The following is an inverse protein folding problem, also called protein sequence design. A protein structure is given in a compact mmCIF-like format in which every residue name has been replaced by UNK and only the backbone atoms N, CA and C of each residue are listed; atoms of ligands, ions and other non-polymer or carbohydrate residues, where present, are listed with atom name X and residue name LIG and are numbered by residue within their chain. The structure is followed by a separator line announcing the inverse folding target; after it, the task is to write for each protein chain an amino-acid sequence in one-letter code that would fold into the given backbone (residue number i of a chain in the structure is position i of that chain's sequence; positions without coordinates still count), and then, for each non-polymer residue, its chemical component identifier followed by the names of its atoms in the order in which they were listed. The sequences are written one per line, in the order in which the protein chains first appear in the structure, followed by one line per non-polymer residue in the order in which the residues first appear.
data_IF_409030903946
#
_entry.id   IF_409030903946
#
_cell.length_a   1.000
_cell.length_b   1.000
_cell.length_c   1.000
_cell.angle_alpha   90.00
_cell.angle_beta   90.00
_cell.angle_gamma   90.00
#
_symmetry.space_group_name_H-M   'P 1'
#
loop_
_entity.id
_entity.type
_entity.pdbx_description
1 polymer ?
#
# COMPACT_ATOMS: atom_id res chain seq x y z
N UNK A 1 2.77 13.96 -17.57
CA UNK A 1 3.63 14.52 -17.19
C UNK A 1 4.67 13.93 -16.62
N UNK A 2 5.93 14.04 -16.53
CA UNK A 2 6.70 13.18 -15.88
C UNK A 2 7.63 14.09 -15.33
N UNK A 3 8.36 13.83 -14.17
CA UNK A 3 9.34 14.41 -13.36
C UNK A 3 10.87 13.83 -12.55
N UNK A 4 11.54 13.73 -12.33
CA UNK A 4 12.86 13.25 -11.36
C UNK A 4 12.89 14.24 -10.17
N UNK A 5 11.97 13.81 -9.37
CA UNK A 5 12.43 14.18 -7.75
C UNK A 5 13.17 13.85 -6.67
N UNK A 6 13.81 14.75 -6.24
CA UNK A 6 15.37 14.59 -5.39
C UNK A 6 13.98 14.25 -3.90
N UNK A 7 14.79 13.48 -3.29
CA UNK A 7 14.31 13.08 -1.95
C UNK A 7 15.22 13.46 -0.63
N UNK A 8 14.87 13.51 0.32
CA UNK A 8 15.85 14.25 1.44
C UNK A 8 16.88 13.02 1.78
N UNK A 9 16.95 11.88 1.16
CA UNK A 9 18.43 10.99 1.49
C UNK A 9 18.62 11.19 0.53
N UNK A 10 18.46 12.50 -0.40
CA UNK A 10 19.00 12.17 -1.91
C UNK A 10 18.87 11.62 -3.16
N UNK A 11 18.21 10.53 -2.76
CA UNK A 11 18.16 9.97 -3.93
C UNK A 11 16.28 10.42 -4.91
N UNK A 12 16.46 9.73 -6.21
CA UNK A 12 16.06 10.36 -7.08
C UNK A 12 14.55 9.06 -7.43
N UNK A 13 13.22 9.90 -7.37
CA UNK A 13 11.74 9.09 -7.76
C UNK A 13 11.89 10.08 -9.06
N UNK A 14 10.86 8.78 -9.70
CA UNK A 14 10.30 9.36 -11.24
C UNK A 14 9.09 9.40 -10.60
N UNK A 15 8.42 10.41 -10.46
CA UNK A 15 6.75 11.06 -10.77
C UNK A 15 6.61 11.14 -11.64
N UNK A 16 4.93 10.91 -11.83
CA UNK A 16 4.24 11.28 -12.94
C UNK A 16 3.12 12.08 -12.68
N UNK A 17 2.35 12.63 -13.66
CA UNK A 17 0.81 13.52 -13.87
C UNK A 17 0.29 12.88 -14.99
N UNK A 18 -1.10 12.33 -14.27
CA UNK A 18 -1.85 12.53 -15.80
C UNK A 18 -3.04 12.86 -15.46
N UNK A 19 -3.97 12.22 -16.53
CA UNK A 19 -5.68 13.24 -16.49
C UNK A 19 -5.92 14.34 -16.61
N UNK A 20 -7.13 14.67 -16.29
CA UNK A 20 -7.26 15.96 -16.17
C UNK A 20 -7.16 17.37 -15.70
N UNK A 21 -6.49 18.21 -15.98
CA UNK A 21 -6.43 19.57 -14.90
C UNK A 21 -7.34 20.30 -14.59
N UNK A 22 -7.33 20.71 -13.32
CA UNK A 22 -8.25 21.16 -12.89
C UNK A 22 -9.51 20.33 -12.27
N UNK A 23 -8.78 18.75 -11.87
CA UNK A 23 -10.08 17.99 -11.56
C UNK A 23 -9.27 17.64 -10.17
N UNK A 24 -9.89 16.97 -9.26
CA UNK A 24 -9.55 16.88 -7.88
C UNK A 24 -8.10 15.93 -8.34
N UNK A 25 -7.26 15.72 -7.14
CA UNK A 25 -6.09 15.24 -7.52
C UNK A 25 -6.32 14.17 -6.61
N UNK A 26 -5.68 12.40 -7.58
CA UNK A 26 -5.66 11.67 -6.46
C UNK A 26 -4.17 11.27 -6.24
N UNK A 27 -3.81 10.79 -5.31
CA UNK A 27 -2.25 10.25 -4.86
C UNK A 27 -2.10 8.71 -5.24
N UNK A 28 -1.51 7.91 -6.09
CA UNK A 28 -1.06 6.80 -6.24
C UNK A 28 -0.14 6.71 -6.18
N UNK A 29 0.96 6.51 -4.61
CA UNK A 29 2.25 5.46 -4.45
C UNK A 29 2.49 4.46 -4.67
N UNK A 30 1.67 3.77 -4.72
CA UNK A 30 1.06 1.90 -5.18
C UNK A 30 1.68 1.86 -7.02
N UNK A 31 1.76 2.72 -7.47
CA UNK A 31 1.77 2.55 -8.94
C UNK A 31 3.32 2.12 -9.50
N UNK A 32 3.43 0.70 -9.30
CA UNK A 32 4.29 -0.36 -9.83
C UNK A 32 4.85 0.62 -11.04
N UNK A 33 5.93 0.33 -11.56
CA UNK A 33 6.51 0.24 -12.64
C UNK A 33 5.59 -1.12 -13.84
N UNK A 34 5.87 -0.92 -14.96
CA UNK A 34 5.43 -2.04 -15.54
C UNK A 34 6.43 -2.92 -16.43
N UNK A 35 6.39 -3.95 -16.15
CA UNK A 35 6.96 -5.28 -16.24
C UNK A 35 6.85 -6.03 -17.55
N UNK A 36 7.72 -7.07 -17.82
CA UNK A 36 7.66 -7.42 -19.57
C UNK A 36 8.37 -8.64 -19.30
N UNK A 37 7.97 -9.62 -20.60
CA UNK A 37 8.74 -11.13 -20.98
C UNK A 37 8.50 -12.15 -19.64
N UNK A 38 9.21 -12.56 -18.89
CA UNK A 38 9.57 -13.74 -18.42
C UNK A 38 9.19 -13.10 -16.87
N UNK A 39 9.40 -11.87 -16.30
CA UNK A 39 8.93 -11.38 -15.45
C UNK A 39 7.48 -10.85 -15.32
N UNK A 40 7.04 -10.62 -16.53
CA UNK A 40 5.02 -10.44 -16.32
C UNK A 40 5.05 -11.73 -16.29
N UNK A 41 5.33 -12.66 -16.84
CA UNK A 41 4.64 -14.05 -16.75
C UNK A 41 4.77 -14.62 -15.44
N UNK A 42 5.70 -14.61 -14.81
CA UNK A 42 5.71 -15.01 -13.12
C UNK A 42 4.84 -14.58 -12.34
N UNK A 43 4.47 -13.08 -12.92
CA UNK A 43 3.70 -11.99 -11.85
C UNK A 43 2.34 -12.64 -12.06
N UNK A 44 2.28 -12.72 -13.50
CA UNK A 44 0.74 -13.25 -13.92
C UNK A 44 0.33 -15.18 -12.92
N UNK A 45 1.24 -16.22 -13.16
CA UNK A 45 1.59 -16.69 -12.26
C UNK A 45 1.00 -17.19 -10.68
N UNK A 46 1.21 -15.87 -10.22
CA UNK A 46 0.81 -15.14 -8.89
C UNK A 46 -0.26 -14.35 -9.02
N UNK A 47 -1.17 -14.33 -9.90
CA UNK A 47 -2.35 -13.01 -10.00
C UNK A 47 -1.85 -11.70 -10.00
N UNK A 48 -0.64 -11.38 -9.91
CA UNK A 48 -0.74 -9.87 -9.99
C UNK A 48 -0.45 -9.35 -11.16
N UNK A 49 -0.93 -8.54 -12.03
CA UNK A 49 -1.58 -7.62 -12.88
C UNK A 49 -0.03 -7.11 -13.36
N UNK A 50 0.96 -7.36 -14.05
CA UNK A 50 2.30 -7.01 -14.56
C UNK A 50 2.32 -5.56 -14.91
N UNK A 51 1.21 -4.74 -15.49
CA UNK A 51 1.08 -2.98 -15.70
C UNK A 51 0.08 -2.63 -14.42
N UNK A 52 0.25 -2.77 -13.14
CA UNK A 52 -0.31 -2.87 -11.97
C UNK A 52 -0.26 -1.28 -11.97
N UNK A 53 0.04 -0.43 -12.07
CA UNK A 53 0.51 0.84 -11.77
C UNK A 53 0.13 1.64 -13.04
N UNK A 54 0.20 1.17 -14.37
CA UNK A 54 -0.46 1.60 -15.29
C UNK A 54 -2.23 1.51 -15.70
N UNK A 55 -2.25 0.17 -15.38
CA UNK A 55 -3.78 -0.11 -15.49
C UNK A 55 -4.44 0.78 -14.23
N UNK A 56 -4.17 1.35 -12.91
CA UNK A 56 -4.46 1.85 -11.94
C UNK A 56 -4.99 3.46 -12.82
N UNK A 57 -4.01 3.80 -13.20
CA UNK A 57 -3.71 5.28 -13.81
C UNK A 57 -4.51 6.05 -14.97
N UNK A 58 -4.59 4.54 -16.03
CA UNK A 58 -5.75 4.97 -16.75
C UNK A 58 -6.58 4.27 -16.47
N UNK A 59 -7.30 3.68 -15.64
CA UNK A 59 -8.66 3.61 -14.95
C UNK A 59 -9.18 4.97 -14.13
N UNK A 60 -8.59 6.03 -14.11
CA UNK A 60 -8.72 7.13 -12.58
C UNK A 60 -9.05 8.48 -13.80
N UNK A 61 -8.16 8.36 -14.69
CA UNK A 61 -6.91 9.50 -15.29
C UNK A 61 -8.20 10.24 -16.25
N UNK A 62 -9.48 9.25 -16.43
CA UNK A 62 -10.59 9.93 -17.81
C UNK A 62 -11.27 10.94 -17.21
N UNK A 63 -11.33 10.82 -15.46
CA UNK A 63 -12.18 11.38 -14.67
C UNK A 63 -11.52 12.45 -13.64
N UNK A 64 -9.96 12.02 -12.88
CA UNK A 64 -9.47 12.80 -12.15
C UNK A 64 -7.76 13.41 -13.02
N UNK A 65 -7.30 14.20 -12.23
CA UNK A 65 -6.06 13.89 -12.54
C UNK A 65 -5.36 13.22 -11.21
N UNK A 66 -4.37 12.30 -11.69
CA UNK A 66 -3.54 11.25 -10.81
C UNK A 66 -2.01 11.52 -10.49
N UNK A 67 -2.12 11.94 -9.53
CA UNK A 67 -0.45 11.81 -9.13
C UNK A 67 0.38 10.76 -9.12
N UNK A 68 1.08 10.10 -9.70
CA UNK A 68 1.77 8.72 -9.25
C UNK A 68 3.09 8.58 -9.21
N UNK A 69 3.31 7.36 -9.11
CA UNK A 69 4.60 6.94 -8.52
C UNK A 69 5.02 5.57 -7.94
N UNK A 70 6.32 4.59 -7.57
CA UNK A 70 6.36 3.55 -7.39
C UNK A 70 7.18 3.56 -6.23
N UNK A 71 6.05 4.08 -5.09
CA UNK A 71 7.44 4.61 -3.82
C UNK A 71 7.68 2.75 -3.03
N UNK A 72 6.84 2.11 -2.80
CA UNK A 72 7.71 0.96 -2.70
C UNK A 72 8.94 0.49 -3.88
N UNK A 73 9.05 0.15 -4.91
CA UNK A 73 9.75 0.12 -5.92
C UNK A 73 10.84 0.91 -5.32
N UNK A 74 10.97 2.31 -5.24
CA UNK A 74 11.58 3.50 -5.13
C UNK A 74 12.59 2.88 -3.28
N UNK A 75 11.93 2.39 -2.71
CA UNK A 75 12.26 2.32 -1.06
C UNK A 75 13.09 0.79 -1.57
N UNK A 76 12.79 0.10 -1.85
CA UNK A 76 13.96 -1.28 -2.41
C UNK A 76 14.77 -0.92 -2.87
N UNK A 77 14.83 -0.23 -3.99
CA UNK A 77 16.39 0.19 -4.70
C UNK A 77 17.10 1.56 -4.06
N UNK A 78 16.43 2.18 -3.22
CA UNK A 78 16.98 3.06 -2.04
C UNK A 78 16.90 2.88 -0.74
N UNK A 79 16.76 1.46 -0.20
CA UNK A 79 16.71 1.58 1.45
C UNK A 79 17.12 2.61 2.24
N UNK A 80 16.13 3.30 3.23
CA UNK A 80 16.61 3.86 4.29
C UNK A 80 16.90 3.56 5.59
N UNK A 81 17.69 3.86 6.44
CA UNK A 81 18.41 3.16 7.65
C UNK A 81 17.35 3.04 8.60
N UNK A 82 16.69 4.29 8.70
CA UNK A 82 16.23 4.75 10.08
C UNK A 82 14.22 4.62 9.26
N UNK A 83 13.62 4.28 8.74
CA UNK A 83 12.75 4.54 7.87
C UNK A 83 11.22 4.64 9.46
N UNK A 84 10.42 5.67 9.11
CA UNK A 84 9.35 5.67 9.83
C UNK A 84 8.07 6.30 9.04
N UNK A 85 7.06 6.75 9.71
CA UNK A 85 5.67 6.65 9.10
C UNK A 85 6.15 8.30 8.86
N UNK A 86 6.69 9.12 10.16
CA UNK A 86 6.72 10.56 9.82
C UNK A 86 7.45 10.70 8.56
N UNK A 87 8.85 10.10 7.92
CA UNK A 87 9.86 10.20 7.14
C UNK A 87 9.00 10.07 5.59
N UNK A 88 8.76 9.04 5.67
CA UNK A 88 7.26 8.53 4.61
C UNK A 88 6.34 9.79 3.74
N UNK A 89 5.64 9.61 4.89
CA UNK A 89 4.79 11.32 5.14
C UNK A 89 5.15 12.54 4.59
N UNK A 90 6.67 13.25 4.94
CA UNK A 90 7.20 14.03 4.59
C UNK A 90 8.08 13.69 3.16
N UNK A 91 8.13 12.38 2.24
CA UNK A 91 8.63 12.12 1.27
C UNK A 91 7.35 12.44 0.49
N UNK A 92 6.39 11.83 0.92
CA UNK A 92 4.73 12.10 -0.21
C UNK A 92 4.03 13.49 -0.07
N UNK A 93 4.47 14.21 0.96
CA UNK A 93 4.23 16.14 0.94
C UNK A 93 5.45 16.89 0.16
N UNK A 94 6.79 16.30 0.31
CA UNK A 94 7.56 16.35 -0.74
C UNK A 94 7.18 16.45 -1.76
N UNK A 95 6.92 15.40 -2.75
CA UNK A 95 6.38 14.80 -4.26
C UNK A 95 5.33 15.94 -4.17
N UNK A 96 4.08 15.96 -3.36
CA UNK A 96 3.55 16.70 -4.26
C UNK A 96 3.49 18.26 -3.82
N UNK A 97 4.81 18.58 -3.45
CA UNK A 97 5.22 20.22 -3.35
C UNK A 97 5.78 20.72 -4.56
N UNK A 98 6.55 19.30 -5.17
CA UNK A 98 7.48 19.08 -6.61
C UNK A 98 6.27 19.03 -7.47
N UNK A 99 5.27 18.66 -7.33
CA UNK A 99 4.45 18.48 -8.53
C UNK A 99 3.38 19.37 -8.71
N UNK A 100 3.24 20.59 -7.62
CA UNK A 100 2.25 21.87 -7.36
C UNK A 100 1.19 21.68 -7.30
N UNK A 101 1.03 20.62 -6.46
CA UNK A 101 -0.26 20.13 -5.82
C UNK A 101 -0.74 20.24 -4.48
N UNK A 102 -1.63 21.09 -3.87
CA UNK A 102 -1.54 21.35 -2.91
C UNK A 102 -2.71 20.79 -1.91
N UNK A 103 -3.81 20.14 -2.49
CA UNK A 103 -4.54 19.45 -2.20
C UNK A 103 -5.22 18.12 -3.04
N UNK A 104 -5.05 16.63 -1.88
CA UNK A 104 -5.05 15.50 -2.86
C UNK A 104 -6.01 14.44 -1.84
N UNK A 105 -6.46 13.10 -2.46
CA UNK A 105 -7.33 12.31 -2.25
C UNK A 105 -6.01 11.26 -2.54
N UNK A 106 -6.13 10.28 -1.64
CA UNK A 106 -5.02 9.42 -1.32
C UNK A 106 -5.55 7.79 -1.43
N UNK A 107 -4.87 7.17 -2.33
CA UNK A 107 -5.20 5.41 -2.02
C UNK A 107 -3.74 4.64 -1.53
N UNK A 108 -3.98 3.76 -0.99
CA UNK A 108 -2.88 3.04 -0.06
C UNK A 108 -3.67 1.85 -0.40
N UNK A 109 -2.67 0.65 -0.53
CA UNK A 109 -3.15 -0.39 0.04
C UNK A 109 -1.62 -1.35 0.99
N UNK A 110 -2.17 -2.12 1.82
CA UNK A 110 -1.43 -2.94 2.61
C UNK A 110 -0.48 -1.66 3.69
N UNK A 111 0.69 -1.79 3.57
CA UNK A 111 1.44 -1.06 4.34
C UNK A 111 1.00 0.44 3.95
N UNK A 112 0.94 0.99 3.01
CA UNK A 112 1.02 2.04 1.60
C UNK A 112 -0.60 2.52 2.74
N UNK A 113 -1.30 1.88 2.68
CA UNK A 113 -2.90 2.15 3.04
C UNK A 113 -2.61 2.70 4.89
N UNK A 114 -2.02 1.85 5.75
CA UNK A 114 -1.30 2.72 6.74
C UNK A 114 -0.79 3.89 6.75
N UNK A 115 0.22 4.10 5.64
CA UNK A 115 0.54 4.99 5.93
C UNK A 115 -0.41 6.61 5.44
N UNK A 116 -1.45 6.06 4.31
CA UNK A 116 -2.74 7.09 4.28
C UNK A 116 -2.90 7.45 5.68
N UNK A 117 -3.33 6.63 7.11
CA UNK A 117 -3.86 6.98 8.30
C UNK A 117 -2.78 7.75 8.63
N UNK A 118 -1.55 7.24 8.33
CA UNK A 118 -0.07 8.58 8.91
C UNK A 118 -0.21 9.68 8.72
N UNK A 119 -1.03 10.32 7.31
CA UNK A 119 -0.88 11.22 6.38
C UNK A 119 -2.38 12.11 7.04
N UNK A 120 -3.40 11.23 7.36
CA UNK A 120 -4.31 12.09 7.64
C UNK A 120 -4.41 12.73 9.07
N UNK A 121 -3.55 12.05 9.57
CA UNK A 121 -3.14 12.99 11.29
C UNK A 121 -2.01 14.01 11.38
N UNK A 122 -1.81 14.23 9.64
CA UNK A 122 -0.23 14.92 9.93
C UNK A 122 -0.29 16.15 9.46
N UNK A 123 -1.23 16.25 8.14
CA UNK A 123 -1.77 17.21 6.95
C UNK A 123 -3.21 17.28 6.87
N UNK A 124 -3.11 18.47 6.76
CA UNK A 124 -4.73 19.25 6.23
C UNK A 124 -5.05 19.10 4.60
N UNK A 125 -3.79 19.11 3.86
CA UNK A 125 -3.73 18.41 2.84
C UNK A 125 -4.75 17.10 2.42
N UNK A 126 -5.44 16.55 2.81
CA UNK A 126 -6.20 15.29 2.52
C UNK A 126 -7.30 15.72 2.39
N UNK A 127 -7.63 15.46 1.39
CA UNK A 127 -9.29 15.60 0.99
C UNK A 127 -10.45 14.24 1.16
N UNK A 128 -9.67 12.82 0.93
CA UNK A 128 -9.88 11.73 1.05
C UNK A 128 -9.27 10.54 1.18
N UNK A 129 -9.63 9.51 1.79
CA UNK A 129 -8.48 8.67 2.11
C UNK A 129 -9.53 7.25 1.72
N UNK A 130 -8.80 6.30 1.02
CA UNK A 130 -8.95 4.79 0.92
C UNK A 130 -8.08 4.29 0.95
N UNK A 131 -7.80 3.19 1.82
CA UNK A 131 -7.44 2.27 2.47
C UNK A 131 -7.91 0.64 2.04
N UNK A 132 -6.81 -0.09 1.42
CA UNK A 132 -6.93 -1.44 0.90
C UNK A 132 -6.15 -2.38 1.97
N UNK A 133 -6.62 -3.32 2.23
CA UNK A 133 -5.96 -4.21 2.71
C UNK A 133 -5.06 -3.89 3.79
N UNK A 134 -5.32 -2.76 5.04
CA UNK A 134 -5.14 -2.73 5.99
C UNK A 134 -6.50 -1.77 6.63
N UNK A 135 -6.96 -2.51 7.83
CA UNK A 135 -7.87 -2.23 8.79
C UNK A 135 -6.96 -0.79 9.37
N UNK A 136 -8.39 -0.11 9.59
CA UNK A 136 -8.23 1.45 10.13
C UNK A 136 -8.12 1.83 11.58
N UNK A 137 -8.45 0.74 11.89
CA UNK A 137 -8.68 0.54 13.53
C UNK A 137 -8.89 -0.69 14.27
N UNK A 138 -7.59 -1.01 14.90
CA UNK A 138 -7.42 -2.17 15.75
C UNK A 138 -6.27 -2.92 14.63
N UNK A 139 -5.70 -2.24 13.95
CA UNK A 139 -4.48 -2.81 12.63
C UNK A 139 -3.77 -3.83 13.26
N UNK A 140 -3.51 -4.65 12.74
CA UNK A 140 -1.99 -5.65 13.18
C UNK A 140 -1.08 -5.58 13.42
N UNK A 141 -0.27 -4.15 14.03
CA UNK A 141 0.74 -3.46 14.08
C UNK A 141 1.53 -4.36 14.89
N UNK A 142 1.18 -5.05 15.82
CA UNK A 142 1.88 -6.53 16.57
C UNK A 142 2.47 -7.25 15.89
N UNK A 143 1.56 -8.17 14.66
CA UNK A 143 1.53 -9.13 13.93
C UNK A 143 2.76 -8.62 13.08
N UNK A 144 2.56 -7.76 12.36
CA UNK A 144 3.43 -7.07 11.18
C UNK A 144 5.04 -6.72 11.88
N UNK A 145 5.04 -6.83 13.30
CA UNK A 145 6.22 -5.98 13.55
C UNK A 145 7.46 -7.80 14.26
N UNK A 146 6.41 -8.61 14.38
CA UNK A 146 6.61 -9.92 14.60
C UNK A 146 7.36 -9.91 13.06
N UNK A 147 6.21 -10.37 11.86
CA UNK A 147 6.45 -10.69 10.49
C UNK A 147 8.43 -10.28 9.76
N UNK A 148 7.90 -8.57 10.33
CA UNK A 148 9.16 -7.65 9.71
C UNK A 148 10.48 -8.57 10.56
N UNK A 149 10.73 -8.42 11.67
CA UNK A 149 11.34 -8.50 12.53
C UNK A 149 12.16 -9.99 12.13
N UNK A 150 11.32 -11.23 12.01
CA UNK A 150 11.51 -12.48 11.40
C UNK A 150 12.15 -12.50 10.11
N UNK A 151 11.35 -12.04 9.04
CA UNK A 151 11.71 -11.66 7.81
C UNK A 151 13.17 -11.15 7.81
N UNK A 152 13.72 -10.26 8.01
CA UNK A 152 14.94 -9.31 8.83
C UNK A 152 16.06 -10.42 9.31
N UNK A 153 15.33 -11.28 9.98
CA UNK A 153 16.19 -12.24 10.79
C UNK A 153 16.85 -13.47 9.68
N UNK A 154 16.02 -13.61 8.87
CA UNK A 154 16.02 -14.69 7.97
C UNK A 154 17.12 -13.93 7.13
N UNK A 155 16.74 -12.50 6.15
CA UNK A 155 17.95 -12.25 5.29
C UNK A 155 19.30 -12.22 5.92
N UNK A 156 19.36 -12.02 7.21
CA UNK A 156 20.80 -11.89 7.92
C UNK A 156 21.14 -13.14 7.83
N UNK A 157 20.39 -14.02 7.94
CA UNK A 157 21.17 -15.52 8.09
C UNK A 157 21.34 -15.80 6.47
N UNK A 158 21.08 -15.89 5.75
CA UNK A 158 20.82 -15.98 3.97
C UNK A 158 21.46 -15.02 3.53
N UNK A 159 22.41 -13.76 3.73
CA UNK A 159 22.91 -12.77 3.59
C UNK A 159 24.22 -13.54 2.59
N UNK A 160 25.11 -14.60 3.10
CA UNK A 160 26.10 -15.10 2.53
C UNK A 160 25.44 -16.11 1.39
N UNK A 161 24.64 -17.29 1.50
CA UNK A 161 23.65 -17.86 0.39
C UNK A 161 24.01 -16.95 -0.92
N UNK A 162 24.43 -17.72 -1.87
CA UNK A 162 24.16 -17.24 -3.33
C UNK A 162 22.97 -16.97 -3.77
N UNK A 163 22.02 -16.10 -4.23
CA UNK A 163 20.86 -16.05 -5.07
C UNK A 163 20.43 -17.30 -5.86
N UNK A 164 20.31 -18.52 -5.11
CA UNK A 164 19.77 -19.16 -6.81
C UNK A 164 18.53 -17.97 -6.46
N UNK A 165 18.16 -17.88 -7.77
CA UNK A 165 17.10 -17.22 -8.16
C UNK A 165 16.57 -18.40 -8.03
N UNK A 166 14.96 -18.39 -7.99
CA UNK A 166 13.93 -19.79 -7.87
C UNK A 166 14.13 -19.96 -9.36
N UNK A 167 14.45 -21.03 -9.74
CA UNK A 167 15.12 -21.86 -11.15
C UNK A 167 13.58 -22.79 -11.45
N UNK A 168 12.81 -21.50 -11.74
CA UNK A 168 11.55 -22.80 -12.37
C UNK A 168 10.51 -22.02 -12.12
N UNK A 169 9.07 -21.85 -12.69
CA UNK A 169 7.96 -21.54 -12.55
C UNK A 169 7.14 -22.52 -11.81
N UNK A 170 7.63 -22.14 -10.46
CA UNK A 170 6.57 -22.45 -9.33
C UNK A 170 5.25 -22.02 -8.88
N UNK A 171 4.44 -23.11 -9.28
CA UNK A 171 2.74 -22.88 -9.08
C UNK A 171 2.84 -22.52 -7.38
N UNK A 172 2.15 -21.06 -7.28
CA UNK A 172 2.15 -20.52 -6.03
C UNK A 172 1.35 -21.41 -5.35
N UNK A 173 0.60 -22.46 -5.58
CA UNK A 173 0.02 -23.70 -4.87
C UNK A 173 0.97 -25.14 -4.60
N UNK A 174 2.06 -24.75 -4.59
CA UNK A 174 2.69 -25.57 -4.89
C UNK A 174 3.70 -25.77 -3.97
N UNK A 175 3.98 -23.50 -3.48
CA UNK A 175 5.02 -23.62 -2.83
C UNK A 175 5.19 -24.00 -1.67
N UNK A 176 5.98 -24.64 -0.55
CA UNK A 176 6.26 -24.60 0.58
C UNK A 176 6.62 -23.11 1.74
N UNK A 177 5.71 -22.18 2.28
CA UNK A 177 5.70 -21.18 2.08
C UNK A 177 6.18 -21.51 3.55
N UNK A 178 6.38 -22.08 4.32
CA UNK A 178 7.06 -22.03 5.33
C UNK A 178 8.72 -22.16 5.35
N UNK A 179 9.01 -22.85 4.19
CA UNK A 179 10.71 -22.95 3.90
C UNK A 179 11.24 -22.04 3.28
N UNK A 180 10.55 -21.25 2.58
CA UNK A 180 10.81 -20.30 1.62
C UNK A 180 12.03 -19.20 2.19
N UNK A 181 13.41 -19.10 1.72
CA UNK A 181 14.27 -18.77 1.82
C UNK A 181 14.23 -16.88 1.47
N UNK A 182 14.22 -16.13 2.77
CA UNK A 182 14.17 -14.48 2.52
C UNK A 182 15.74 -14.30 2.17
N UNK A 183 16.23 -14.01 0.80
CA UNK A 183 17.42 -13.73 0.10
C UNK A 183 17.20 -12.02 -0.24
N UNK A 184 16.13 -11.30 -0.19
CA UNK A 184 16.27 -9.69 0.00
C UNK A 184 17.19 -9.28 0.69
N UNK A 185 18.04 -7.97 0.13
CA UNK A 185 18.89 -7.22 0.72
C UNK A 185 18.54 -6.96 1.99
N UNK A 186 19.41 -7.27 3.27
CA UNK A 186 19.36 -6.79 4.38
C UNK A 186 18.67 -5.53 5.05
N UNK A 187 19.40 -4.66 4.22
CA UNK A 187 18.89 -3.23 4.20
C UNK A 187 17.17 -2.81 3.65
N UNK A 188 17.14 -3.58 2.51
CA UNK A 188 15.60 -3.47 2.36
C UNK A 188 14.68 -4.28 3.75
N UNK A 189 15.25 -4.89 4.54
CA UNK A 189 14.09 -6.03 5.40
C UNK A 189 14.19 -4.84 6.65
N UNK A 190 15.64 -4.17 6.92
CA UNK A 190 15.90 -3.55 7.57
C UNK A 190 15.07 -1.99 7.95
N UNK A 191 14.61 -1.48 7.29
CA UNK A 191 13.71 -0.14 7.08
C UNK A 191 12.01 -0.72 7.41
N UNK A 192 11.81 -1.94 7.27
CA UNK A 192 10.50 -2.25 7.80
C UNK A 192 10.40 -2.63 8.93
N UNK A 193 11.51 -3.36 9.36
CA UNK A 193 11.89 -3.42 11.02
C UNK A 193 11.39 -1.97 12.10
N UNK A 194 12.62 -0.89 11.47
CA UNK A 194 12.10 -0.12 11.92
C UNK A 194 11.02 0.97 11.54
N UNK A 195 10.49 0.49 10.57
CA UNK A 195 8.76 1.85 9.93
C UNK A 195 8.58 0.63 11.51
N UNK A 196 7.91 -0.17 11.36
CA UNK A 196 6.50 -1.11 12.66
C UNK A 196 7.35 -0.53 13.76
N UNK A 197 9.08 -0.55 14.39
CA UNK A 197 9.26 -0.47 15.67
C UNK A 197 8.64 0.77 15.65
N UNK A 198 8.84 2.13 14.67
CA UNK A 198 8.45 3.64 14.82
C UNK A 198 6.88 3.54 15.15
N UNK A 199 6.07 2.67 15.13
CA UNK A 199 4.71 2.51 15.65
C UNK A 199 4.23 1.88 16.78
N UNK A 200 5.03 1.32 17.56
CA UNK A 200 5.01 0.87 18.84
C UNK A 200 4.10 1.67 19.53
N UNK A 201 4.01 2.41 19.56
CA UNK A 201 3.57 3.89 20.77
C UNK A 201 2.21 4.33 20.15
N UNK A 202 2.11 3.76 18.82
CA UNK A 202 0.13 4.18 18.07
C UNK A 202 -0.18 3.49 18.58
N UNK A 203 -1.42 4.22 18.80
CA UNK A 203 -2.76 3.69 19.02
C UNK A 203 -3.66 4.40 17.91
N UNK A 204 -4.10 3.50 17.20
CA UNK A 204 -5.49 3.76 15.50
C UNK A 204 -6.58 4.08 16.37
N UNK A 205 -7.07 3.64 17.62
CA UNK A 205 -8.19 4.11 18.26
C UNK A 205 -8.13 5.74 18.78
N UNK A 206 -7.48 5.77 18.51
CA UNK A 206 -6.88 7.23 19.84
C UNK A 206 -6.97 8.36 18.83
N UNK A 207 -7.08 8.12 17.31
CA UNK A 207 -6.83 9.40 16.03
C UNK A 207 -8.12 9.37 15.06
N UNK A 208 -9.23 8.16 15.41
CA UNK A 208 -10.64 8.25 14.43
C UNK A 208 -11.05 9.53 14.67
N UNK A 209 -11.03 10.33 15.60
CA UNK A 209 -11.78 11.49 15.61
C UNK A 209 -11.31 12.50 14.68
N UNK A 210 -9.57 12.74 14.42
CA UNK A 210 -9.41 13.78 13.95
C UNK A 210 -9.86 14.37 12.45
N UNK A 211 -9.93 13.33 11.53
CA UNK A 211 -10.25 13.02 10.20
C UNK A 211 -11.78 13.99 9.68
N UNK A 212 -11.94 14.79 9.31
CA UNK A 212 -13.62 15.00 9.02
C UNK A 212 -13.59 14.68 7.33
N UNK A 213 -12.81 14.13 6.82
CA UNK A 213 -12.90 13.42 5.93
C UNK A 213 -13.52 12.62 5.04
N UNK A 214 -14.07 12.56 4.00
CA UNK A 214 -14.57 11.17 3.37
C UNK A 214 -13.05 9.83 3.38
N UNK A 215 -14.01 8.52 4.04
CA UNK A 215 -12.88 7.70 4.27
C UNK A 215 -13.68 6.40 3.59
N UNK A 216 -12.48 5.63 3.05
CA UNK A 216 -13.18 3.96 2.81
C UNK A 216 -11.88 3.19 3.20
N UNK A 217 -12.60 2.13 3.58
CA UNK A 217 -11.52 1.13 3.73
C UNK A 217 -12.69 -0.14 3.36
N UNK A 218 -11.23 -1.46 2.67
CA UNK A 218 -11.66 -2.37 1.98
C UNK A 218 -10.58 -3.44 1.95
N UNK A 219 -11.51 -4.66 2.26
CA UNK A 219 -10.33 -5.94 1.74
C UNK A 219 -11.37 -7.27 0.92
N UNK A 220 -10.28 -7.47 0.81
CA UNK A 220 -10.80 -9.00 0.07
C UNK A 220 -11.04 -9.70 1.22
N UNK A 221 -12.82 -10.51 0.50
CA UNK A 221 -13.33 -11.63 1.78
C UNK A 221 -12.50 -12.90 2.49
N UNK A 222 -11.43 -13.58 2.20
CA UNK A 222 -10.09 -14.26 1.99
C UNK A 222 -8.73 -13.33 2.54
N UNK A 223 -9.00 -12.47 2.90
CA UNK A 223 -7.97 -11.24 3.27
C UNK A 223 -7.33 -11.64 4.42
N UNK A 224 -6.93 -13.20 4.73
CA UNK A 224 -6.40 -13.29 5.90
C UNK A 224 -5.27 -14.40 5.87
N UNK A 225 -3.75 -13.59 5.84
CA UNK A 225 -2.84 -14.35 5.86
C UNK A 225 -2.25 -14.78 6.89
N UNK A 226 -1.73 -16.37 6.62
CA UNK A 226 -1.26 -17.16 7.88
C UNK A 226 0.27 -17.12 7.76
N UNK A 227 1.30 -16.55 8.59
CA UNK A 227 2.91 -16.48 8.68
C UNK A 227 3.18 -17.85 9.43
N UNK A 228 3.75 -18.96 8.77
CA UNK A 228 4.55 -20.16 8.98
C UNK A 228 5.96 -19.44 10.49
N UNK A 229 6.41 -20.72 11.00
CA UNK A 229 7.25 -20.67 12.00
C UNK A 229 8.38 -19.66 12.06
N UNK A 230 8.86 -19.70 10.49
CA UNK A 230 10.02 -18.94 10.10
C UNK A 230 9.80 -17.20 10.13
N UNK A 231 8.09 -17.25 10.10
CA UNK A 231 7.74 -15.46 9.89
C UNK A 231 7.14 -15.12 11.51
N UNK A 232 7.20 -16.31 12.56
CA UNK A 232 6.84 -16.17 13.38
C UNK A 232 5.61 -16.28 14.43
N UNK A 233 5.03 -17.48 13.48
CA UNK A 233 3.66 -18.20 13.52
C UNK A 233 2.50 -17.36 13.91
N UNK A 234 2.02 -16.00 13.08
CA UNK A 234 1.35 -15.57 13.68
C UNK A 234 0.54 -15.19 12.12
N UNK A 235 -0.96 -14.92 13.06
CA UNK A 235 -1.81 -14.67 11.88
C UNK A 235 -2.18 -12.62 11.33
N UNK A 236 -2.18 -12.50 9.93
CA UNK A 236 -2.40 -11.63 10.16
C UNK A 236 -4.01 -11.05 9.38
N UNK A 237 -5.45 -11.06 9.98
CA UNK A 237 -6.52 -11.30 9.76
C UNK A 237 -7.02 -10.02 9.77
N UNK A 238 -6.59 -9.47 8.22
CA UNK A 238 -6.98 -8.25 7.73
C UNK A 238 -8.74 -8.53 7.58
N UNK A 239 -9.15 -8.97 7.25
CA UNK A 239 -11.29 -8.94 6.74
C UNK A 239 -11.55 -9.13 8.17
N UNK A 240 -10.97 -10.46 8.87
CA UNK A 240 -11.58 -10.94 10.50
C UNK A 240 -11.78 -9.40 10.88
N UNK A 241 -10.54 -8.45 11.37
CA UNK A 241 -10.47 -7.12 11.79
C UNK A 241 -11.66 -6.16 11.31
N UNK A 242 -11.58 -6.44 10.26
CA UNK A 242 -12.72 -5.09 9.54
C UNK A 242 -13.68 -5.57 9.47
N UNK A 243 -14.56 -6.69 9.15
CA UNK A 243 -16.19 -7.32 9.61
C UNK A 243 -15.80 -7.13 11.73
N UNK A 244 -15.46 -7.11 12.13
CA UNK A 244 -15.31 -7.15 13.80
C UNK A 244 -15.38 -5.71 14.24
N UNK A 245 -15.09 -5.12 13.61
CA UNK A 245 -14.62 -3.71 13.79
C UNK A 245 -15.97 -2.80 12.62
N UNK A 246 -16.38 -3.20 11.99
CA UNK A 246 -17.24 -2.92 10.68
C UNK A 246 -18.34 -1.69 11.46
N UNK A 247 -19.45 -1.93 12.79
CA UNK A 247 -20.24 -1.12 12.87
C UNK A 247 -19.39 0.24 13.77
N UNK A 248 -18.51 -0.20 14.06
CA UNK A 248 -17.29 1.04 14.92
C UNK A 248 -17.12 1.94 13.99
N UNK A 249 -16.43 1.80 12.93
CA UNK A 249 -16.06 1.85 11.84
C UNK A 249 -17.12 3.16 11.15
N UNK A 250 -18.35 2.50 11.07
CA UNK A 250 -19.24 3.19 10.21
C UNK A 250 -19.49 4.31 11.15
N UNK A 251 -19.80 4.17 12.70
CA UNK A 251 -19.72 5.37 13.37
C UNK A 251 -19.01 6.45 13.52
N UNK A 252 -16.97 5.70 13.56
CA UNK A 252 -16.63 7.14 12.99
C UNK A 252 -16.36 7.52 11.31
N UNK A 253 -17.63 7.48 10.60
CA UNK A 253 -17.35 8.03 9.57
C UNK A 253 -17.04 7.05 8.39
N UNK A 254 -16.47 6.14 8.43
CA UNK A 254 -15.38 4.93 7.45
C UNK A 254 -16.80 4.37 6.72
N UNK A 255 -16.69 4.50 5.48
CA UNK A 255 -17.78 3.37 4.03
C UNK A 255 -16.60 2.34 4.52
N UNK A 256 -17.13 1.09 4.75
CA UNK A 256 -16.07 -0.42 4.80
C UNK A 256 -16.86 -1.53 3.95
N UNK A 257 -16.49 -1.91 2.85
CA UNK A 257 -16.62 -2.90 1.76
C UNK A 257 -15.93 -3.97 2.03
N UNK A 258 -16.11 -4.92 2.03
CA UNK A 258 -15.62 -6.58 2.24
C UNK A 258 -16.10 -6.64 0.64
N UNK A 259 -14.65 -6.88 -0.50
CA UNK A 259 -15.01 -7.67 -1.87
C UNK A 259 -14.92 -9.04 -1.64
N UNK A 260 -16.01 -9.32 -2.57
CA UNK A 260 -16.86 -11.04 -2.42
C UNK A 260 -16.23 -11.64 -3.73
N UNK A 261 -15.65 -12.74 -3.62
CA UNK A 261 -15.78 -13.33 -5.06
C UNK A 261 -14.24 -14.81 -4.38
N UNK A 262 -14.08 -16.17 -5.81
CA UNK A 262 -13.37 -16.77 -5.23
C UNK A 262 -12.34 -16.61 -4.82
N UNK A 263 -11.70 -16.98 -3.76
CA UNK A 263 -10.18 -16.66 -3.44
C UNK A 263 -10.08 -14.89 -3.73
N UNK A 264 -10.93 -14.19 -3.00
CA UNK A 264 -10.60 -12.46 -2.87
C UNK A 264 -9.39 -12.26 -1.71
N UNK A 265 -8.45 -13.08 -1.65
CA UNK A 265 -7.22 -13.02 -0.77
C UNK A 265 -6.46 -11.18 -0.78
N UNK A 266 -5.41 -11.35 -0.54
CA UNK A 266 -4.59 -9.83 -0.13
C UNK A 266 -4.08 -9.46 -1.87
N UNK A 267 -3.91 -10.17 -2.23
CA UNK A 267 -3.03 -9.89 -3.54
C UNK A 267 -4.25 -9.93 -4.70
N UNK A 268 -5.04 -10.84 -4.77
CA UNK A 268 -6.28 -10.57 -5.88
C UNK A 268 -7.11 -8.98 -5.54
N UNK A 269 -6.91 -9.02 -4.43
CA UNK A 269 -8.13 -7.12 -3.99
C UNK A 269 -7.23 -6.12 -4.32
N UNK A 270 -6.21 -6.49 -4.50
CA UNK A 270 -5.11 -5.11 -5.10
C UNK A 270 -4.87 -4.96 -6.04
N UNK A 271 -5.49 -5.79 -6.80
CA UNK A 271 -5.79 -5.54 -8.75
C UNK A 271 -6.55 -4.57 -9.07
N UNK A 272 -5.90 -3.66 -9.98
CA UNK A 272 -6.61 -2.55 -10.63
C UNK A 272 -8.24 -3.09 -11.08
N UNK A 273 -8.30 -4.07 -11.69
CA UNK A 273 -9.65 -4.90 -12.17
C UNK A 273 -11.02 -4.66 -11.11
N UNK A 274 -9.90 -5.27 -9.67
CA UNK A 274 -10.73 -5.01 -8.58
C UNK A 274 -11.28 -3.91 -8.21
N UNK A 275 -10.16 -3.18 -8.01
CA UNK A 275 -10.19 -1.86 -7.18
C UNK A 275 -10.75 -0.36 -7.84
N UNK A 276 -10.21 -0.52 -9.07
CA UNK A 276 -10.24 0.75 -9.91
C UNK A 276 -12.30 1.13 -9.89
N UNK A 277 -13.00 -0.36 -10.09
CA UNK A 277 -14.52 -0.59 -10.35
C UNK A 277 -15.39 0.32 -8.62
N UNK A 278 -14.59 0.14 -7.40
CA UNK A 278 -15.02 0.26 -6.41
C UNK A 278 -14.85 1.53 -6.02
N UNK A 279 -13.33 2.40 -6.39
CA UNK A 279 -13.07 3.58 -5.78
C UNK A 279 -13.14 4.55 -6.49
N UNK A 280 -12.88 4.50 -7.76
CA UNK A 280 -13.72 5.57 -8.70
C UNK A 280 -14.97 5.84 -8.81
N UNK A 281 -16.61 5.12 -8.56
CA UNK A 281 -17.77 5.39 -8.32
C UNK A 281 -17.65 6.34 -6.68
N UNK A 282 -16.57 5.66 -5.73
CA UNK A 282 -16.47 6.23 -4.38
C UNK A 282 -16.40 7.53 -4.36
N UNK A 283 -15.01 7.97 -5.13
CA UNK A 283 -14.33 8.76 -5.10
C UNK A 283 -15.05 10.10 -6.52
N UNK A 284 -15.63 9.22 -7.20
CA UNK A 284 -16.84 10.46 -7.65
C UNK A 284 -17.76 10.83 -6.62
N UNK A 285 -18.18 10.32 -6.32
CA UNK A 285 -19.44 10.63 -5.13
C UNK A 285 -19.05 11.96 -3.87
N UNK A 286 -17.44 12.01 -3.65
CA UNK A 286 -17.17 12.12 -2.37
C UNK A 286 -16.67 13.20 -2.97
N UNK A 287 -16.00 13.84 -4.13
CA UNK A 287 -15.16 14.71 -4.81
C UNK A 287 -15.84 15.32 -5.52
N UNK A 288 -16.78 14.73 -6.41
CA UNK A 288 -17.20 15.96 -7.36
C UNK A 288 -18.93 15.88 -7.15
N UNK A 289 -19.55 15.55 -6.44
CA UNK A 289 -21.07 16.09 -5.98
C UNK A 289 -21.34 17.57 -5.65
N UNK A 290 -19.88 17.92 -5.06
CA UNK A 290 -20.14 19.69 -4.87
C UNK A 290 -19.58 20.66 -5.63
N UNK A 291 -18.77 20.37 -6.88
CA UNK A 291 -18.47 21.14 -7.52
C UNK A 291 -19.56 21.62 -8.75
N UNK A 292 -20.74 20.88 -8.65
CA UNK A 292 -21.64 21.50 -10.10
C UNK A 292 -21.05 20.94 -11.33
N UNK A 293 -20.54 20.35 -12.01
CA UNK A 293 -19.79 20.01 -13.05
C UNK A 293 -20.45 18.15 -13.29
#
# INVERSE_FOLDING_TARGET
MKKIIQLANQSEIEVGMAGLPNRPTIMLPIAKKSVYNQEAENLKLWGVDPELGKHFVEGLADTFQVLYFDYEGHLFQHPVENLTADHIVKDLLHIADEMNVTSFSYYGYSWLALIGLQMAIRTDRLESLVMGGFPPYNGPYQEMRVVTHKTHTQALSNQNESVESPTGSENPNEMDWDNIKVTIDTRVTAQFVSLYQSLTAFDDRRIQHLPSLPKLAFAGGNDTIVYGENFGSVTVDIVGLLKKNKEQLADLGWDVEILSGAQMDHTKAMQPAVVVPLIKPWYMNVLLKNTGL
#
